data_IF_215470730562
#
_entry.id   IF_215470730562
#
_cell.length_a   1.000
_cell.length_b   1.000
_cell.length_c   1.000
_cell.angle_alpha   90.00
_cell.angle_beta   90.00
_cell.angle_gamma   90.00
#
_symmetry.space_group_name_H-M   'P 1'
#
loop_
_entity.id
_entity.type
_entity.pdbx_description
1 polymer ?
#
# COMPACT_ATOMS: atom_id res chain seq x y z
N UNK A 1 -9.19 5.41 12.68
CA UNK A 1 -7.20 5.08 12.89
C UNK A 1 -6.63 5.63 13.90
N UNK A 2 -5.61 5.06 14.29
CA UNK A 2 -5.23 6.03 15.35
C UNK A 2 -3.53 6.13 15.19
N UNK A 3 -2.86 7.26 14.88
CA UNK A 3 -1.84 6.96 14.58
C UNK A 3 -0.52 6.51 15.95
N UNK A 4 -0.93 6.22 16.78
CA UNK A 4 -0.43 5.36 17.55
C UNK A 4 -0.36 3.82 17.38
N UNK A 5 -1.02 3.67 16.20
CA UNK A 5 -0.64 1.58 15.38
C UNK A 5 0.46 2.02 14.38
N UNK A 6 0.81 3.06 14.00
CA UNK A 6 1.62 2.80 12.98
C UNK A 6 2.93 3.00 13.83
N UNK A 7 3.71 1.59 12.86
CA UNK A 7 4.79 1.10 13.52
C UNK A 7 5.78 2.52 13.44
N UNK A 8 6.61 2.26 14.37
CA UNK A 8 8.00 3.25 14.05
C UNK A 8 8.90 3.21 12.74
N UNK A 9 9.29 1.30 12.61
CA UNK A 9 10.28 1.40 12.02
C UNK A 9 9.04 -0.30 10.89
N UNK A 10 9.73 -0.17 9.88
CA UNK A 10 8.44 -1.67 9.30
C UNK A 10 9.93 -2.52 8.61
N UNK A 11 10.59 -3.34 8.99
CA UNK A 11 11.42 -4.40 8.32
C UNK A 11 10.93 -5.21 7.18
N UNK A 12 11.24 -5.45 5.82
CA UNK A 12 10.68 -6.01 5.17
C UNK A 12 11.63 -7.15 4.11
N UNK A 13 11.52 -8.02 5.31
CA UNK A 13 13.13 -9.02 4.96
C UNK A 13 12.28 -10.38 3.83
N UNK A 14 12.48 -10.60 2.58
CA UNK A 14 11.98 -11.05 1.51
C UNK A 14 12.30 -12.47 2.16
N UNK A 15 13.26 -12.90 2.65
CA UNK A 15 13.97 -14.59 3.02
C UNK A 15 12.88 -15.26 4.00
N UNK A 16 12.03 -14.19 4.77
CA UNK A 16 10.52 -14.72 5.63
C UNK A 16 9.51 -15.06 4.83
N UNK A 17 9.61 -15.05 3.47
CA UNK A 17 8.59 -15.22 2.55
C UNK A 17 8.83 -15.89 1.40
N UNK A 18 10.27 -16.62 1.34
CA UNK A 18 10.23 -17.72 0.56
C UNK A 18 9.78 -18.68 0.79
N UNK A 19 9.16 -19.66 1.52
CA UNK A 19 8.87 -20.48 2.30
C UNK A 19 7.00 -20.44 2.57
N UNK A 20 6.18 -20.27 1.99
CA UNK A 20 4.71 -18.82 1.73
C UNK A 20 4.51 -20.34 1.64
N UNK A 21 3.63 -20.86 1.36
CA UNK A 21 2.22 -21.94 0.51
C UNK A 21 1.93 -20.90 -0.62
N UNK A 22 2.32 -21.54 -2.15
CA UNK A 22 1.88 -20.88 -2.85
C UNK A 22 0.46 -20.23 -3.28
N UNK A 23 -0.45 -20.80 -2.56
CA UNK A 23 -2.23 -20.02 -2.38
C UNK A 23 -2.06 -18.98 -1.59
N UNK A 24 -1.47 -18.83 -0.63
CA UNK A 24 -0.87 -17.51 0.49
C UNK A 24 -0.12 -16.37 -0.49
N UNK A 25 0.79 -16.98 -0.96
CA UNK A 25 1.72 -15.83 -1.52
C UNK A 25 0.42 -15.19 -2.73
N UNK A 26 0.40 -15.78 -3.26
CA UNK A 26 -1.66 -15.38 -4.26
C UNK A 26 -2.33 -14.41 -3.90
N UNK A 27 -2.34 -15.21 -2.99
CA UNK A 27 -3.79 -14.16 -2.03
C UNK A 27 -3.24 -12.94 -1.42
N UNK A 28 -2.02 -13.17 -0.69
CA UNK A 28 -1.45 -11.53 -0.19
C UNK A 28 -0.93 -10.83 -1.32
N UNK A 29 -0.23 -11.46 -2.69
CA UNK A 29 -0.08 -10.71 -3.85
C UNK A 29 -1.45 -9.75 -4.35
N UNK A 30 -2.41 -10.49 -4.64
CA UNK A 30 -4.13 -9.81 -4.90
C UNK A 30 -4.53 -8.93 -3.91
N UNK A 31 -4.30 -8.87 -2.80
CA UNK A 31 -4.40 -8.10 -1.61
C UNK A 31 -3.76 -7.02 -2.24
N UNK A 32 -2.14 -6.98 -1.85
CA UNK A 32 -1.48 -5.48 -2.52
C UNK A 32 -1.89 -5.20 -3.80
N UNK A 33 -2.55 -5.90 -4.80
CA UNK A 33 -2.64 -5.47 -5.91
C UNK A 33 -4.08 -4.57 -5.63
N UNK A 34 -5.12 -5.13 -5.10
CA UNK A 34 -5.77 -4.69 -4.84
C UNK A 34 -5.81 -3.12 -3.43
N UNK A 35 -5.22 -3.28 -2.73
CA UNK A 35 -4.92 -1.81 -2.08
C UNK A 35 -4.14 -0.95 -2.95
N UNK A 36 -3.28 -1.24 -3.82
CA UNK A 36 -2.57 0.12 -5.06
C UNK A 36 -3.55 0.60 -5.88
N UNK A 37 -4.68 -0.57 -6.96
CA UNK A 37 -5.50 -0.07 -7.34
C UNK A 37 -6.49 0.79 -6.43
N UNK A 38 -6.99 0.62 -5.09
CA UNK A 38 -7.70 1.54 -4.55
C UNK A 38 -7.43 2.99 -4.27
N UNK A 39 -6.05 2.71 -4.29
CA UNK A 39 -5.22 3.62 -3.27
C UNK A 39 -4.84 4.66 -4.78
N UNK A 40 -5.01 4.51 -5.82
CA UNK A 40 -4.76 5.21 -7.46
C UNK A 40 -5.96 5.69 -7.66
N UNK A 41 -6.95 5.17 -7.24
CA UNK A 41 -8.27 5.67 -7.42
C UNK A 41 -9.28 6.03 -6.60
N UNK A 42 -8.34 6.36 -5.66
CA UNK A 42 -9.07 7.23 -4.17
C UNK A 42 -9.56 8.85 -4.60
N UNK A 43 -10.32 9.36 -3.85
CA UNK A 43 -10.58 10.68 -4.16
C UNK A 43 -9.92 11.09 -3.72
N UNK A 44 -9.61 12.56 -4.03
CA UNK A 44 -8.61 13.54 -3.22
C UNK A 44 -9.73 14.16 -2.36
N UNK A 45 -8.74 14.55 -1.34
CA UNK A 45 -8.90 15.18 -0.07
C UNK A 45 -9.14 16.91 -0.11
N UNK A 46 -9.35 17.56 0.21
CA UNK A 46 -8.78 18.86 -0.03
C UNK A 46 -7.55 19.37 0.31
N UNK A 47 -6.93 20.50 0.25
CA UNK A 47 -5.70 20.99 0.17
C UNK A 47 -5.38 21.97 1.49
N UNK A 48 -5.99 21.33 2.60
CA UNK A 48 -5.90 21.27 4.15
C UNK A 48 -4.50 20.59 4.85
N UNK A 49 -3.72 21.43 4.91
CA UNK A 49 -2.02 21.38 5.06
C UNK A 49 -1.87 20.37 6.41
N UNK A 50 -2.87 20.47 7.89
CA UNK A 50 -3.35 19.94 8.76
C UNK A 50 -3.67 18.28 8.45
N UNK A 51 -4.63 17.61 7.74
CA UNK A 51 -5.15 16.63 7.19
C UNK A 51 -4.15 15.09 7.54
N UNK A 52 -2.99 15.44 7.14
CA UNK A 52 -2.07 14.48 7.50
C UNK A 52 -2.09 14.06 8.81
N UNK A 53 -1.88 15.36 9.65
CA UNK A 53 -1.78 15.23 11.26
C UNK A 53 -2.87 14.50 12.22
N UNK A 54 -4.34 14.70 11.27
CA UNK A 54 -5.60 14.84 11.65
C UNK A 54 -5.96 13.50 11.70
N UNK A 55 -5.45 12.88 10.18
CA UNK A 55 -5.83 11.48 9.73
C UNK A 55 -4.72 10.38 9.33
N UNK A 56 -4.57 9.39 9.72
CA UNK A 56 -3.48 8.30 9.06
C UNK A 56 -3.77 8.10 7.56
N UNK A 57 -5.15 7.99 7.13
CA UNK A 57 -5.40 7.79 5.72
C UNK A 57 -5.67 9.20 5.37
N UNK A 58 -4.98 9.97 4.60
CA UNK A 58 -5.06 11.31 4.04
C UNK A 58 -5.30 10.84 2.23
N UNK A 59 -6.00 9.94 1.59
CA UNK A 59 -6.46 9.59 0.12
C UNK A 59 -5.48 9.94 -0.43
N UNK A 60 -5.68 10.34 -1.98
CA UNK A 60 -4.69 11.01 -3.24
C UNK A 60 -4.15 11.65 -2.84
N UNK A 61 -2.73 11.66 -3.76
CA UNK A 61 -1.52 12.84 -3.68
C UNK A 61 -0.85 12.62 -4.78
N UNK A 62 -0.04 13.09 -5.20
CA UNK A 62 1.00 12.92 -6.27
C UNK A 62 1.89 11.64 -6.20
N UNK A 63 2.17 11.96 -4.83
CA UNK A 63 3.16 10.57 -3.96
C UNK A 63 3.08 9.60 -4.04
N UNK A 64 1.35 9.11 -3.40
CA UNK A 64 0.61 8.02 -3.69
C UNK A 64 0.24 7.56 -4.87
N UNK A 65 -0.18 8.21 -5.60
CA UNK A 65 -0.34 7.99 -7.45
C UNK A 65 1.17 7.33 -8.04
N UNK A 66 2.27 8.18 -7.05
CA UNK A 66 3.56 7.12 -7.70
C UNK A 66 3.77 6.00 -7.35
N UNK A 67 3.67 5.87 -6.17
CA UNK A 67 3.98 4.71 -5.38
C UNK A 67 2.91 3.74 -5.68
N UNK A 68 1.56 3.55 -5.91
CA UNK A 68 0.61 3.04 -6.20
C UNK A 68 0.47 2.32 -7.46
N UNK A 69 1.32 3.14 -8.42
CA UNK A 69 1.64 2.98 -9.96
C UNK A 69 2.56 2.15 -10.53
N UNK A 70 3.65 2.14 -9.31
CA UNK A 70 5.13 1.07 -9.48
C UNK A 70 4.46 0.28 -8.67
N UNK A 71 3.66 0.10 -7.27
CA UNK A 71 3.27 -1.28 -6.83
C UNK A 71 2.55 -2.07 -8.11
N UNK A 72 1.39 -1.62 -8.81
CA UNK A 72 0.63 -2.12 -9.71
C UNK A 72 1.43 -2.91 -10.82
N UNK A 73 2.56 -2.07 -11.69
CA UNK A 73 3.57 -2.48 -12.19
C UNK A 73 4.42 -3.70 -12.09
N UNK A 74 4.82 -3.95 -10.46
CA UNK A 74 5.68 -4.68 -10.11
C UNK A 74 4.95 -5.87 -9.91
N UNK A 75 3.79 -6.08 -9.11
CA UNK A 75 3.11 -6.75 -9.10
C UNK A 75 2.12 -7.59 -9.95
N UNK A 76 1.77 -6.74 -11.11
CA UNK A 76 1.43 -7.44 -12.49
C UNK A 76 2.07 -7.77 -13.65
N UNK A 77 3.91 -7.69 -12.73
CA UNK A 77 4.61 -8.45 -13.44
C UNK A 77 5.17 -9.98 -12.71
N UNK A 78 4.96 -9.65 -12.05
CA UNK A 78 5.46 -11.03 -10.89
C UNK A 78 4.34 -12.04 -9.99
N UNK A 79 3.09 -11.58 -10.27
CA UNK A 79 2.02 -12.51 -10.05
C UNK A 79 1.59 -13.55 -10.88
N UNK A 80 2.34 -14.05 -11.70
CA UNK A 80 2.22 -15.37 -12.44
C UNK A 80 2.73 -16.45 -12.04
#
# INVERSE_FOLDING_TARGET
SSPHLIAAAAICDPELTMTCPPGLTAIAGADALTHAVEAFTAARRGTDPGLPQQHVFIGKSALTDHFALLAIKLLGRSLE
#
